data_IF_258907973472
#
_entry.id   IF_258907973472
#
_cell.length_a   1.000
_cell.length_b   1.000
_cell.length_c   1.000
_cell.angle_alpha   90.00
_cell.angle_beta   90.00
_cell.angle_gamma   90.00
#
_symmetry.space_group_name_H-M   'P 1'
#
loop_
_entity.id
_entity.type
_entity.pdbx_description
1 polymer ?
#
# COMPACT_ATOMS: atom_id res chain seq x y z
N UNK A 1 -6.98 -5.21 -11.06
CA UNK A 1 -7.17 -3.89 -10.14
C UNK A 1 -5.70 -4.03 -9.10
N UNK A 2 -5.20 -3.40 -8.99
CA UNK A 2 -4.08 -3.03 -8.11
C UNK A 2 -4.11 -2.51 -6.62
N UNK A 3 -3.49 -3.27 -5.59
CA UNK A 3 -3.68 -3.43 -4.05
C UNK A 3 -3.33 -2.16 -3.63
N UNK A 4 -4.11 -1.85 -2.50
CA UNK A 4 -3.74 -0.81 -1.56
C UNK A 4 -2.69 -1.14 -0.94
N UNK A 5 -2.05 0.11 -0.69
CA UNK A 5 -0.83 -0.08 0.72
C UNK A 5 -1.34 0.55 2.03
N UNK A 6 -1.34 -0.55 2.84
CA UNK A 6 -1.67 -0.24 4.17
C UNK A 6 -0.53 0.13 5.09
N UNK A 7 -0.38 1.10 6.06
CA UNK A 7 0.75 1.29 6.81
C UNK A 7 0.14 0.86 7.87
N UNK A 8 1.07 -0.29 8.24
CA UNK A 8 0.85 -1.04 9.92
C UNK A 8 2.19 -0.88 10.59
N UNK A 9 1.68 -0.40 12.09
CA UNK A 9 3.13 -0.62 12.79
C UNK A 9 3.98 -1.41 13.13
N UNK A 10 5.22 -1.71 13.05
CA UNK A 10 6.01 -2.86 13.37
C UNK A 10 7.17 -2.49 14.37
N UNK A 11 7.19 -2.71 15.71
CA UNK A 11 8.01 -2.55 16.41
C UNK A 11 7.78 -0.61 16.69
N UNK A 12 9.10 0.06 16.17
CA UNK A 12 9.69 1.33 15.89
C UNK A 12 9.27 2.01 14.71
N UNK A 13 9.58 1.00 13.52
CA UNK A 13 8.91 1.14 12.51
C UNK A 13 7.70 1.19 12.00
N UNK A 14 7.90 1.76 10.36
CA UNK A 14 6.33 1.80 9.83
C UNK A 14 6.32 0.82 8.49
N UNK A 15 6.00 -0.24 8.14
CA UNK A 15 5.70 -0.91 7.43
C UNK A 15 4.56 -0.78 6.26
N UNK A 16 4.82 -0.74 4.85
CA UNK A 16 3.80 -0.76 4.13
C UNK A 16 3.06 -2.30 3.78
N UNK A 17 1.81 -2.74 3.91
CA UNK A 17 1.22 -3.88 3.72
C UNK A 17 0.63 -3.66 1.95
N UNK A 18 0.93 -4.46 1.19
CA UNK A 18 -0.08 -4.65 -0.25
C UNK A 18 -1.43 -5.47 0.05
N UNK A 19 -2.29 -4.94 -0.05
CA UNK A 19 -3.83 -5.47 0.67
C UNK A 19 -4.68 -5.60 -0.79
N UNK A 20 -4.76 -6.80 -1.54
CA UNK A 20 -6.24 -6.89 -3.27
C UNK A 20 -7.13 -6.17 -2.97
N UNK A 21 -7.82 -6.90 -1.68
CA UNK A 21 -9.01 -6.24 -0.83
C UNK A 21 -9.44 -5.38 0.57
N UNK A 22 -9.22 -4.29 0.43
CA UNK A 22 -8.52 -4.14 2.18
C UNK A 22 -10.41 -3.90 2.45
N UNK A 23 -10.77 -3.58 3.74
CA UNK A 23 -11.99 -3.86 4.60
C UNK A 23 -11.51 -2.09 4.09
N UNK A 24 -13.06 -1.28 4.31
CA UNK A 24 -13.20 0.07 4.13
C UNK A 24 -12.09 0.83 5.13
N UNK A 25 -12.43 0.28 6.35
CA UNK A 25 -11.20 1.19 7.27
C UNK A 25 -9.84 1.30 6.78
N UNK A 26 -9.24 0.34 6.36
CA UNK A 26 -8.19 -0.02 5.52
C UNK A 26 -8.06 1.22 4.24
N UNK A 27 -8.88 1.32 3.53
CA UNK A 27 -8.93 1.88 2.08
C UNK A 27 -8.87 3.32 2.77
N UNK A 28 -9.73 3.92 3.93
CA UNK A 28 -9.70 5.08 4.06
C UNK A 28 -8.10 5.45 4.79
N UNK A 29 -6.92 4.27 5.48
CA UNK A 29 -6.17 5.02 5.97
C UNK A 29 -4.72 4.34 4.87
N UNK A 30 -5.01 4.12 3.50
CA UNK A 30 -4.30 3.74 2.95
C UNK A 30 -2.92 4.82 2.51
N UNK A 31 -1.76 4.46 2.18
CA UNK A 31 -0.80 5.63 2.11
C UNK A 31 -0.93 5.65 0.20
N UNK A 32 -0.94 4.93 -0.60
CA UNK A 32 -0.64 5.20 -1.64
C UNK A 32 -1.60 3.28 -2.50
N UNK A 33 -1.29 3.44 -3.72
CA UNK A 33 -1.86 2.14 -4.38
C UNK A 33 -1.06 1.89 -5.01
N UNK A 34 -0.79 0.07 -5.60
CA UNK A 34 0.37 -0.25 -6.47
C UNK A 34 -0.85 0.20 -8.19
N UNK A 35 0.49 0.53 -8.78
CA UNK A 35 -0.20 0.53 -10.28
C UNK A 35 0.25 -0.48 -11.08
N UNK A 36 1.00 -0.63 -11.08
CA UNK A 36 2.05 -2.01 -11.34
C UNK A 36 2.94 -2.82 -11.04
N UNK A 37 3.06 -3.75 -11.23
CA UNK A 37 5.04 -4.80 -10.43
C UNK A 37 5.48 -4.62 -11.91
N UNK A 38 6.77 -4.20 -11.70
CA UNK A 38 7.84 -4.19 -12.44
C UNK A 38 9.02 -5.37 -12.62
N UNK A 39 9.32 -5.53 -14.05
CA UNK A 39 9.64 -7.00 -14.49
C UNK A 39 11.02 -7.35 -13.66
N UNK A 40 11.49 -6.49 -12.61
CA UNK A 40 12.12 -6.57 -11.46
C UNK A 40 11.55 -7.07 -10.50
N UNK A 41 10.30 -7.17 -10.42
CA UNK A 41 9.71 -7.60 -8.85
C UNK A 41 9.61 -6.52 -8.25
N UNK A 42 9.70 -5.19 -8.56
CA UNK A 42 9.04 -3.85 -7.35
C UNK A 42 8.03 -3.78 -8.12
N UNK A 43 7.51 -2.62 -7.18
CA UNK A 43 6.33 -1.79 -7.00
C UNK A 43 6.08 -0.55 -7.77
N UNK A 44 5.51 -0.27 -8.51
CA UNK A 44 5.32 1.21 -8.62
C UNK A 44 3.91 1.67 -7.89
N UNK A 45 4.07 2.39 -7.05
CA UNK A 45 3.06 2.96 -5.83
C UNK A 45 2.97 4.14 -6.34
N UNK A 46 1.73 4.90 -6.50
CA UNK A 46 1.03 6.02 -6.17
C UNK A 46 0.73 6.01 -4.77
N UNK A 47 1.56 7.32 -4.12
CA UNK A 47 1.69 7.68 -2.81
C UNK A 47 0.77 9.03 -2.50
N UNK A 48 -0.17 9.25 -1.81
CA UNK A 48 -0.87 10.33 -1.41
C UNK A 48 -0.61 10.85 -0.49
N UNK A 49 0.06 12.18 -1.17
CA UNK A 49 0.49 13.02 -0.09
C UNK A 49 -0.27 14.12 0.03
N UNK A 50 -0.47 14.67 1.63
CA UNK A 50 -1.37 15.52 2.08
C UNK A 50 -0.70 16.93 2.89
#
# INVERSE_FOLDING_TARGET
MGDDIIAEQDGEEIKGVAVAAPTFEQYRRAVGRVRRILEDGRAEIAVMVH
#
